data_IF_865358827185
#
_entry.id   IF_865358827185
#
_cell.length_a   1.000
_cell.length_b   1.000
_cell.length_c   1.000
_cell.angle_alpha   90.00
_cell.angle_beta   90.00
_cell.angle_gamma   90.00
#
_symmetry.space_group_name_H-M   'P 1'
#
loop_
_entity.id
_entity.type
_entity.pdbx_description
1 polymer ?
#
# COMPACT_ATOMS: atom_id res chain seq x y z
N UNK A 1 -15.86 -18.43 -26.92
CA UNK A 1 -17.06 -17.78 -27.47
C UNK A 1 -18.04 -17.10 -26.49
N UNK A 2 -18.21 -15.95 -26.50
CA UNK A 2 -18.91 -14.84 -25.61
C UNK A 2 -20.29 -15.64 -26.46
N UNK A 3 -21.17 -15.97 -25.77
CA UNK A 3 -23.00 -16.10 -25.88
C UNK A 3 -22.98 -14.49 -26.08
N UNK A 4 -23.23 -13.88 -27.16
CA UNK A 4 -23.98 -12.88 -27.24
C UNK A 4 -25.46 -13.24 -27.03
N UNK A 5 -26.30 -12.83 -25.95
CA UNK A 5 -27.24 -12.83 -25.62
C UNK A 5 -28.69 -12.91 -27.40
N UNK A 6 -29.12 -13.77 -27.84
CA UNK A 6 -30.26 -13.64 -28.54
C UNK A 6 -30.77 -12.15 -28.57
N UNK A 7 -31.17 -11.63 -30.14
CA UNK A 7 -32.49 -10.51 -30.24
C UNK A 7 -33.68 -10.93 -29.79
N UNK A 8 -33.87 -10.01 -28.85
CA UNK A 8 -34.90 -9.85 -27.82
C UNK A 8 -35.11 -10.22 -26.24
N UNK A 9 -33.52 -9.96 -25.77
CA UNK A 9 -33.64 -10.37 -24.22
C UNK A 9 -32.98 -8.31 -24.12
N UNK A 10 -33.65 -8.06 -22.96
CA UNK A 10 -33.57 -6.55 -22.82
C UNK A 10 -32.16 -6.48 -22.26
N UNK A 11 -31.11 -6.48 -22.53
CA UNK A 11 -29.41 -6.56 -22.41
C UNK A 11 -29.58 -4.83 -22.18
N UNK A 12 -28.88 -4.87 -20.84
CA UNK A 12 -28.89 -3.39 -19.90
C UNK A 12 -27.48 -2.84 -20.61
N UNK A 13 -26.34 -3.48 -21.21
CA UNK A 13 -24.82 -3.65 -21.41
C UNK A 13 -24.22 -4.27 -21.78
N UNK A 14 -23.51 -4.17 -22.47
CA UNK A 14 -22.27 -5.34 -22.59
C UNK A 14 -20.94 -5.10 -22.15
N UNK A 15 -19.97 -6.24 -21.19
CA UNK A 15 -18.70 -5.85 -20.75
C UNK A 15 -17.69 -6.81 -21.20
N UNK A 16 -16.57 -6.53 -22.04
CA UNK A 16 -15.80 -7.18 -22.98
C UNK A 16 -14.81 -7.19 -22.18
N UNK A 17 -14.47 -8.55 -21.18
CA UNK A 17 -13.70 -9.22 -20.25
C UNK A 17 -12.04 -9.16 -21.05
N UNK A 18 -11.90 -8.86 -22.25
CA UNK A 18 -10.43 -9.20 -23.07
C UNK A 18 -9.92 -7.59 -23.07
N UNK A 19 -10.82 -6.55 -23.42
CA UNK A 19 -10.90 -5.21 -23.89
C UNK A 19 -10.86 -4.69 -22.48
N UNK A 20 -11.76 -4.92 -21.76
CA UNK A 20 -11.93 -4.04 -20.70
C UNK A 20 -13.09 -2.94 -20.80
N UNK A 21 -13.70 -2.93 -22.29
CA UNK A 21 -14.48 -1.88 -22.31
C UNK A 21 -15.94 -2.46 -22.21
N UNK A 22 -16.96 -0.88 -21.87
CA UNK A 22 -18.06 -1.61 -21.49
C UNK A 22 -19.28 -0.76 -22.39
N UNK A 23 -20.13 -1.66 -23.17
CA UNK A 23 -21.06 -0.44 -23.89
C UNK A 23 -22.32 -0.81 -23.39
N UNK A 24 -22.74 0.23 -22.74
CA UNK A 24 -24.52 0.73 -21.98
C UNK A 24 -25.55 0.72 -23.36
N UNK A 25 -27.38 0.12 -23.20
CA UNK A 25 -27.76 0.64 -23.42
C UNK A 25 -27.90 2.71 -23.29
N UNK A 26 -28.60 3.23 -24.30
CA UNK A 26 -28.62 4.35 -24.33
C UNK A 26 -29.26 5.03 -23.26
N UNK A 27 -30.26 4.23 -22.52
CA UNK A 27 -30.93 4.50 -21.10
C UNK A 27 -30.04 4.65 -19.58
N UNK A 28 -28.61 3.82 -19.93
CA UNK A 28 -27.91 3.72 -19.25
C UNK A 28 -26.62 4.57 -19.62
N UNK A 29 -26.34 4.95 -20.28
CA UNK A 29 -25.47 5.47 -20.65
C UNK A 29 -25.53 7.16 -20.34
N UNK A 30 -25.32 7.15 -19.22
CA UNK A 30 -25.40 9.04 -18.82
C UNK A 30 -24.05 9.40 -18.59
N UNK A 31 -22.99 8.72 -19.20
CA UNK A 31 -21.65 9.16 -19.53
C UNK A 31 -21.09 10.82 -20.00
N UNK A 32 -22.50 11.59 -20.95
CA UNK A 32 -21.63 12.81 -21.48
C UNK A 32 -21.11 13.48 -20.44
N UNK A 33 -21.00 13.47 -19.24
CA UNK A 33 -20.41 14.17 -18.69
C UNK A 33 -18.49 13.83 -18.54
N UNK A 34 -17.92 14.64 -19.19
CA UNK A 34 -16.89 14.73 -19.46
C UNK A 34 -15.58 13.52 -18.54
N UNK A 35 -15.00 13.12 -18.77
CA UNK A 35 -14.03 12.41 -18.36
C UNK A 35 -12.69 13.65 -18.11
N UNK A 36 -12.94 14.80 -17.43
CA UNK A 36 -12.53 15.96 -16.91
C UNK A 36 -11.94 15.36 -15.35
N UNK A 37 -10.83 15.25 -15.43
CA UNK A 37 -9.36 14.90 -14.31
C UNK A 37 -10.01 14.54 -13.11
N UNK A 38 -10.16 13.45 -13.10
CA UNK A 38 -10.00 12.88 -11.65
C UNK A 38 -8.14 12.48 -11.93
N UNK A 39 -7.64 13.26 -10.78
CA UNK A 39 -6.45 13.38 -10.80
C UNK A 39 -6.73 12.47 -9.13
N UNK A 40 -5.98 11.46 -8.99
CA UNK A 40 -5.38 10.73 -7.95
C UNK A 40 -5.08 11.77 -6.98
N UNK A 41 -5.44 12.35 -5.99
CA UNK A 41 -4.79 12.93 -4.94
C UNK A 41 -3.86 11.92 -4.13
N UNK A 42 -2.91 11.85 -4.30
CA UNK A 42 -1.73 11.30 -3.47
C UNK A 42 -2.39 12.11 -2.26
N UNK A 43 -3.07 11.27 -1.46
CA UNK A 43 -2.68 11.64 0.22
C UNK A 43 -1.19 11.73 0.81
N UNK A 44 -1.04 12.12 1.54
CA UNK A 44 0.54 12.06 1.97
C UNK A 44 0.88 10.57 2.03
N UNK A 45 2.05 11.05 1.89
CA UNK A 45 3.26 9.25 2.03
C UNK A 45 3.41 8.97 3.35
N UNK A 46 2.24 8.06 3.97
CA UNK A 46 2.69 8.27 4.88
C UNK A 46 3.01 5.77 4.82
N UNK A 47 4.29 5.76 5.51
CA UNK A 47 4.62 4.91 5.15
C UNK A 47 4.15 3.42 5.13
N UNK A 48 3.08 3.52 6.05
CA UNK A 48 2.83 2.25 6.75
C UNK A 48 2.24 1.06 5.35
N UNK A 49 3.10 0.38 4.18
CA UNK A 49 2.80 -0.09 3.29
C UNK A 49 1.44 -1.32 3.76
N UNK A 50 1.93 -1.72 4.65
CA UNK A 50 0.51 -3.12 5.33
C UNK A 50 -0.49 -1.96 6.17
N UNK A 51 -0.81 -1.44 6.46
CA UNK A 51 -1.94 -0.42 7.34
C UNK A 51 -2.19 0.71 6.47
N UNK A 52 -2.44 0.66 5.30
CA UNK A 52 -3.36 1.92 4.67
C UNK A 52 -4.44 1.97 4.93
N UNK A 53 -4.73 2.77 5.98
CA UNK A 53 -6.21 3.09 6.19
C UNK A 53 -7.22 2.72 4.86
N UNK A 54 -8.81 2.60 5.12
CA UNK A 54 -9.46 3.04 3.64
C UNK A 54 -9.76 4.22 3.66
N UNK A 55 -9.23 4.88 4.61
CA UNK A 55 -9.97 6.59 4.81
C UNK A 55 -8.37 7.23 3.85
N UNK A 56 -7.16 6.54 3.63
CA UNK A 56 -6.47 7.46 3.00
C UNK A 56 -6.50 7.43 1.52
N UNK A 57 -7.96 6.99 0.77
CA UNK A 57 -8.01 7.00 -1.14
C UNK A 57 -8.37 8.16 -1.29
N UNK A 58 -7.96 8.92 -1.39
CA UNK A 58 -8.50 10.19 -1.74
C UNK A 58 -9.38 10.87 -1.02
N UNK A 59 -10.09 12.43 -1.10
CA UNK A 59 -11.36 13.11 -0.60
C UNK A 59 -11.84 12.57 -1.57
N UNK A 60 -12.30 11.65 -2.40
CA UNK A 60 -13.41 11.55 -2.72
C UNK A 60 -14.28 9.85 -2.15
N UNK A 61 -13.49 8.80 -1.65
CA UNK A 61 -14.36 7.62 -1.37
C UNK A 61 -14.70 8.10 0.08
N UNK A 62 -15.47 7.68 0.78
CA UNK A 62 -15.36 7.97 2.39
C UNK A 62 -15.91 6.61 2.75
N UNK A 63 -14.99 6.27 3.97
CA UNK A 63 -15.40 4.47 4.24
C UNK A 63 -15.55 5.04 5.94
N UNK A 64 -16.94 4.38 6.19
CA UNK A 64 -17.36 4.01 7.28
C UNK A 64 -17.46 2.70 7.83
N UNK A 65 -17.11 2.67 8.76
CA UNK A 65 -17.02 1.18 9.41
C UNK A 65 -18.63 0.92 9.42
N UNK A 66 -18.76 -0.05 9.39
CA UNK A 66 -20.32 -1.10 9.45
C UNK A 66 -20.57 -1.81 10.82
N UNK A 67 -21.19 -1.16 11.33
CA UNK A 67 -20.95 -2.08 13.17
C UNK A 67 -21.72 -3.38 13.04
N UNK A 68 -21.26 -4.32 13.87
CA UNK A 68 -21.70 -5.70 13.81
C UNK A 68 -23.29 -6.56 12.87
N UNK A 69 -23.42 -5.50 12.57
CA UNK A 69 -25.12 -5.66 11.80
C UNK A 69 -25.25 -5.56 10.58
N UNK A 70 -25.83 -6.09 9.53
CA UNK A 70 -26.03 -5.94 8.30
C UNK A 70 -27.01 -4.61 7.49
N UNK A 71 -27.47 -4.06 9.23
CA UNK A 71 -28.23 -2.77 9.21
C UNK A 71 -27.76 -1.49 8.39
N UNK A 72 -27.73 -1.06 6.71
CA UNK A 72 -26.96 -0.36 6.26
C UNK A 72 -26.41 -0.69 5.12
N UNK A 73 -25.86 -2.36 5.03
CA UNK A 73 -25.80 -2.48 3.76
C UNK A 73 -26.86 -2.72 2.56
N UNK A 74 -27.09 -2.64 1.23
CA UNK A 74 -27.98 -2.97 0.25
C UNK A 74 -26.89 -3.68 -0.81
N UNK A 75 -27.83 -4.08 -1.64
CA UNK A 75 -27.72 -4.52 -3.05
C UNK A 75 -26.78 -3.71 -3.78
N UNK A 76 -25.41 -3.46 -4.44
CA UNK A 76 -24.44 -2.87 -5.08
C UNK A 76 -23.37 -2.11 -4.34
N UNK A 77 -23.61 -2.31 -2.85
CA UNK A 77 -22.59 -1.75 -1.96
C UNK A 77 -21.16 -1.85 -2.28
N UNK A 78 -20.32 -1.17 -2.29
CA UNK A 78 -18.79 -2.05 -1.99
C UNK A 78 -18.51 -1.87 -1.09
N UNK A 79 -18.06 -2.89 0.05
CA UNK A 79 -17.26 -3.45 0.77
C UNK A 79 -15.63 -3.36 0.85
N UNK A 80 -15.40 -3.32 1.84
CA UNK A 80 -14.10 -3.57 2.20
C UNK A 80 -13.63 -4.38 3.53
N UNK A 81 -12.35 -4.89 3.73
CA UNK A 81 -12.24 -5.49 5.22
C UNK A 81 -10.72 -5.66 5.04
N UNK A 82 -9.78 -6.01 5.84
CA UNK A 82 -8.31 -5.78 6.06
C UNK A 82 -7.57 -7.39 6.19
N UNK A 83 -6.83 -8.06 5.19
CA UNK A 83 -6.39 -9.41 5.19
C UNK A 83 -5.21 -9.36 6.23
N UNK A 84 -5.55 -9.56 7.75
CA UNK A 84 -4.09 -9.26 8.30
C UNK A 84 -2.73 -10.05 7.87
N UNK A 85 -3.05 -11.52 7.28
CA UNK A 85 -1.72 -11.89 7.40
C UNK A 85 -0.92 -11.59 5.44
N UNK A 86 -1.84 -10.76 5.15
CA UNK A 86 -1.24 -10.38 4.09
C UNK A 86 -1.69 -8.32 3.69
N UNK A 87 -1.77 -7.99 4.80
CA UNK A 87 -1.79 -6.39 4.98
C UNK A 87 -2.46 -5.97 3.97
N UNK A 88 -3.21 -6.78 3.01
CA UNK A 88 -3.84 -5.64 2.07
C UNK A 88 -5.59 -5.62 2.61
N UNK A 89 -6.36 -4.56 1.46
CA UNK A 89 -7.59 -4.44 1.70
C UNK A 89 -8.21 -5.04 0.50
N UNK A 90 -9.07 -6.10 1.48
CA UNK A 90 -9.68 -7.15 0.00
C UNK A 90 -11.39 -6.21 -0.14
N UNK A 91 -11.79 -6.28 -1.37
CA UNK A 91 -13.00 -5.70 -1.95
C UNK A 91 -13.92 -6.58 -2.56
N UNK A 92 -15.37 -6.24 -2.42
CA UNK A 92 -16.18 -6.86 -2.95
C UNK A 92 -16.98 -5.97 -2.68
N UNK A 93 -18.34 -6.68 -3.75
CA UNK A 93 -19.81 -5.85 -3.91
C UNK A 93 -20.80 -6.81 -3.57
N UNK A 94 -21.44 -6.10 -2.94
CA UNK A 94 -22.91 -7.30 -1.92
C UNK A 94 -23.93 -6.92 -2.71
N UNK A 95 -24.18 -8.46 -2.59
CA UNK A 95 -25.22 -8.81 -4.12
C UNK A 95 -26.76 -9.20 -3.18
N UNK A 96 -26.87 -9.49 -1.97
CA UNK A 96 -27.71 -10.00 -1.26
C UNK A 96 -27.53 -9.36 0.38
N UNK A 97 -28.39 -9.02 0.66
CA UNK A 97 -28.82 -8.41 2.57
C UNK A 97 -29.84 -9.12 2.70
N UNK A 98 -29.27 -10.29 3.89
CA UNK A 98 -30.49 -10.69 4.92
C UNK A 98 -30.01 -10.30 6.14
N UNK A 99 -31.13 -10.59 7.19
CA UNK A 99 -30.51 -10.67 8.75
C UNK A 99 -29.64 -11.22 9.30
N UNK A 100 -29.24 -12.19 8.87
CA UNK A 100 -28.05 -13.23 9.34
C UNK A 100 -26.82 -13.10 8.59
N UNK A 101 -27.32 -12.55 7.66
CA UNK A 101 -25.62 -13.13 6.71
C UNK A 101 -25.78 -11.85 5.40
N UNK A 102 -25.12 -11.28 4.46
CA UNK A 102 -24.26 -10.92 3.50
C UNK A 102 -24.03 -12.21 2.07
N UNK A 103 -24.50 -11.75 0.52
CA UNK A 103 -23.74 -12.78 -0.36
C UNK A 103 -22.85 -11.30 -0.84
N UNK A 104 -21.34 -11.72 -1.25
CA UNK A 104 -21.01 -10.66 -2.19
C UNK A 104 -20.22 -11.29 -2.92
N UNK A 105 -19.98 -10.87 -4.37
CA UNK A 105 -19.50 -11.48 -5.44
C UNK A 105 -17.53 -10.25 -4.85
N UNK A 106 -17.25 -11.24 -5.30
CA UNK A 106 -15.26 -11.11 -4.81
C UNK A 106 -14.70 -11.61 -5.61
N UNK A 107 -12.80 -11.01 -5.64
CA UNK A 107 -12.11 -12.11 -6.20
C UNK A 107 -11.61 -12.94 -4.94
N UNK A 108 -12.23 -14.65 -5.25
CA UNK A 108 -11.81 -15.67 -4.60
C UNK A 108 -10.49 -16.27 -4.84
N UNK A 109 -9.82 -17.23 -3.92
CA UNK A 109 -9.09 -17.91 -3.73
C UNK A 109 -9.87 -19.39 -3.66
N UNK A 110 -10.01 -20.63 -4.84
CA UNK A 110 -10.38 -21.84 -4.61
C UNK A 110 -9.21 -22.42 -4.91
N UNK A 111 -9.39 -23.84 -3.58
CA UNK A 111 -8.09 -25.17 -3.63
C UNK A 111 -8.98 -26.17 -4.29
N UNK A 112 -8.53 -26.33 -5.21
CA UNK A 112 -9.04 -27.74 -6.05
C UNK A 112 -8.03 -28.52 -6.77
N UNK A 113 -7.96 -29.85 -5.92
CA UNK A 113 -6.79 -30.71 -6.31
C UNK A 113 -5.53 -30.18 -6.22
N UNK A 114 -5.29 -29.54 -5.22
CA UNK A 114 -3.25 -29.17 -5.23
C UNK A 114 -3.33 -27.85 -6.41
N UNK A 115 -4.45 -27.35 -6.88
CA UNK A 115 -3.77 -26.20 -7.64
C UNK A 115 -5.07 -24.97 -7.35
N UNK A 116 -4.39 -23.84 -6.43
CA UNK A 116 -4.90 -22.74 -6.37
C UNK A 116 -5.48 -21.87 -7.95
N UNK A 117 -6.96 -21.55 -7.76
CA UNK A 117 -7.19 -20.90 -9.10
C UNK A 117 -8.06 -19.55 -8.12
N UNK A 118 -7.41 -18.59 -8.91
CA UNK A 118 -8.02 -17.07 -8.34
C UNK A 118 -9.46 -16.62 -9.68
N UNK A 119 -10.27 -16.33 -8.92
CA UNK A 119 -11.66 -16.15 -9.74
C UNK A 119 -12.61 -15.45 -8.94
N UNK A 120 -13.24 -14.37 -9.69
CA UNK A 120 -14.70 -13.72 -9.02
C UNK A 120 -15.53 -14.67 -8.93
N UNK A 121 -16.45 -14.95 -7.78
CA UNK A 121 -17.13 -15.77 -7.35
C UNK A 121 -17.72 -15.09 -6.41
N UNK A 122 -19.37 -16.22 -6.18
CA UNK A 122 -19.89 -15.70 -4.70
C UNK A 122 -19.41 -16.33 -3.48
N UNK A 123 -19.73 -15.45 -2.63
CA UNK A 123 -19.32 -16.03 -1.20
C UNK A 123 -20.29 -15.39 -0.33
N UNK A 124 -20.84 -16.20 0.56
CA UNK A 124 -22.01 -15.95 1.84
C UNK A 124 -20.07 -15.65 2.74
N UNK A 125 -21.05 -14.30 3.35
CA UNK A 125 -20.14 -13.62 4.96
C UNK A 125 -21.60 -13.41 5.96
N UNK A 126 -21.42 -14.49 6.67
CA UNK A 126 -22.09 -14.54 7.89
C UNK A 126 -21.60 -13.51 8.93
N UNK A 127 -23.08 -13.28 9.86
CA UNK A 127 -22.55 -12.41 10.96
C UNK A 127 -21.56 -12.59 11.92
N UNK A 128 -21.12 -13.02 12.24
CA UNK A 128 -19.76 -13.12 12.56
C UNK A 128 -18.61 -13.13 11.94
N UNK A 129 -18.07 -13.66 10.63
CA UNK A 129 -17.37 -13.00 9.40
C UNK A 129 -17.46 -11.47 9.54
N UNK A 130 -18.87 -10.63 9.98
CA UNK A 130 -18.67 -9.11 10.23
C UNK A 130 -18.56 -8.71 11.53
N UNK A 131 -17.98 -9.73 12.35
CA UNK A 131 -17.77 -8.92 13.74
C UNK A 131 -16.46 -8.25 13.78
N UNK A 132 -15.92 -7.08 14.10
CA UNK A 132 -15.25 -6.32 14.01
C UNK A 132 -14.44 -6.58 15.36
N UNK A 133 -14.86 -7.10 16.70
CA UNK A 133 -14.08 -7.57 17.85
C UNK A 133 -13.69 -8.90 18.34
N UNK A 134 -14.36 -9.67 17.40
CA UNK A 134 -13.95 -11.31 17.83
C UNK A 134 -12.65 -12.11 16.92
N UNK A 135 -11.76 -11.14 16.07
CA UNK A 135 -10.54 -11.61 15.31
C UNK A 135 -10.71 -11.20 13.70
N UNK A 136 -10.07 -10.29 13.10
CA UNK A 136 -9.18 -9.92 12.27
C UNK A 136 -9.42 -9.22 11.05
N UNK A 137 -10.75 -8.15 10.98
CA UNK A 137 -10.83 -7.03 10.73
C UNK A 137 -12.22 -6.47 10.27
N UNK A 138 -12.90 -5.07 11.13
CA UNK A 138 -13.68 -4.85 10.72
C UNK A 138 -13.75 -4.57 9.42
N UNK A 139 -15.51 -4.53 8.89
CA UNK A 139 -15.78 -4.22 7.29
C UNK A 139 -16.26 -2.70 7.26
N UNK A 140 -15.39 -2.35 6.39
CA UNK A 140 -16.20 -0.73 5.82
C UNK A 140 -16.43 -0.57 4.51
N UNK A 141 -17.74 0.14 4.29
CA UNK A 141 -18.39 0.57 3.54
C UNK A 141 -17.96 1.77 2.57
N UNK A 142 -17.56 1.67 1.33
CA UNK A 142 -17.85 2.66 0.71
C UNK A 142 -18.60 3.62 0.47
N UNK A 143 -18.10 4.73 0.45
CA UNK A 143 -19.90 5.71 0.29
C UNK A 143 -18.78 7.00 -0.42
N UNK A 144 -19.14 6.98 -2.15
CA UNK A 144 -19.71 7.42 -3.04
C UNK A 144 -19.97 8.76 -2.99
N UNK A 145 -19.50 10.01 -3.79
CA UNK A 145 -20.11 11.31 -4.44
C UNK A 145 -22.06 10.69 -5.05
N UNK A 146 -22.47 12.16 -4.53
CA UNK A 146 -23.65 11.40 -5.06
C UNK A 146 -23.79 11.32 -6.43
N UNK A 147 -23.30 12.27 -7.33
CA UNK A 147 -22.81 12.07 -9.07
C UNK A 147 -22.32 10.85 -9.05
N UNK A 148 -21.50 9.77 -9.08
CA UNK A 148 -21.51 8.64 -8.68
C UNK A 148 -22.42 8.00 -8.95
N UNK A 149 -23.04 7.88 -7.55
CA UNK A 149 -24.46 7.03 -7.15
C UNK A 149 -25.34 7.04 -8.20
N UNK A 150 -25.81 8.34 -8.46
CA UNK A 150 -26.48 8.58 -9.74
C UNK A 150 -25.99 8.40 -10.95
N UNK A 151 -24.76 8.03 -11.35
CA UNK A 151 -24.58 7.69 -12.39
C UNK A 151 -24.49 5.98 -12.88
N UNK A 152 -24.03 5.19 -11.49
CA UNK A 152 -24.08 4.09 -11.36
C UNK A 152 -24.93 3.41 -10.08
N UNK A 153 -26.29 3.29 -10.39
CA UNK A 153 -27.69 2.69 -9.94
C UNK A 153 -26.95 1.52 -9.35
N UNK A 154 -27.70 0.68 -7.91
CA UNK A 154 -27.17 -0.26 -7.71
C UNK A 154 -27.97 -1.36 -8.82
N UNK A 155 -28.64 -1.16 -9.32
CA UNK A 155 -29.16 -2.62 -10.55
C UNK A 155 -27.95 -2.47 -11.77
N UNK A 156 -26.99 -1.24 -11.92
CA UNK A 156 -26.36 -1.55 -12.74
C UNK A 156 -24.82 -2.03 -12.26
N UNK A 157 -24.82 -1.87 -11.06
CA UNK A 157 -22.98 -2.15 -10.24
C UNK A 157 -22.93 -3.75 -10.27
N UNK A 158 -24.82 -4.24 -9.76
CA UNK A 158 -24.99 -5.33 -9.26
C UNK A 158 -24.75 -6.19 -10.92
N UNK A 159 -25.45 -5.63 -12.21
CA UNK A 159 -25.37 -6.16 -13.37
C UNK A 159 -23.82 -6.14 -13.78
N UNK A 160 -22.83 -5.44 -13.71
CA UNK A 160 -21.45 -5.65 -13.74
C UNK A 160 -20.66 -6.89 -12.74
N UNK A 161 -21.19 -6.83 -11.39
CA UNK A 161 -20.64 -7.55 -10.74
C UNK A 161 -20.65 -9.26 -11.03
N UNK A 162 -21.75 -9.45 -11.72
CA UNK A 162 -22.31 -10.75 -11.88
C UNK A 162 -22.12 -11.44 -13.33
N UNK A 163 -21.64 -10.08 -14.21
CA UNK A 163 -21.49 -10.57 -15.37
C UNK A 163 -19.43 -10.60 -15.36
N UNK A 164 -19.06 -10.62 -14.47
CA UNK A 164 -17.66 -10.39 -13.84
C UNK A 164 -17.30 -12.41 -13.55
N UNK A 165 -18.59 -12.30 -12.73
CA UNK A 165 -18.21 -14.06 -12.58
C UNK A 165 -17.83 -15.00 -13.26
N UNK A 166 -16.96 -15.55 -12.73
CA UNK A 166 -16.16 -16.59 -13.50
C UNK A 166 -14.79 -16.00 -14.33
N UNK A 167 -14.78 -14.55 -14.17
CA UNK A 167 -13.39 -14.49 -14.51
C UNK A 167 -12.39 -14.69 -13.77
N UNK A 168 -10.95 -14.52 -14.40
CA UNK A 168 -10.03 -15.54 -13.86
C UNK A 168 -8.92 -14.51 -14.29
N UNK A 169 -7.42 -14.96 -13.87
CA UNK A 169 -6.53 -13.76 -14.29
C UNK A 169 -6.17 -12.85 -13.49
N UNK A 170 -6.42 -12.72 -11.70
CA UNK A 170 -5.89 -12.02 -10.99
C UNK A 170 -4.53 -11.59 -10.90
N UNK A 171 -4.58 -10.54 -11.02
CA UNK A 171 -2.97 -9.74 -11.19
C UNK A 171 -3.34 -8.78 -9.76
N UNK A 172 -2.03 -9.21 -9.38
CA UNK A 172 -2.02 -7.87 -7.34
C UNK A 172 -1.86 -6.39 -8.19
N UNK A 173 -1.11 -6.19 -9.46
CA UNK A 173 -0.87 -4.67 -9.74
C UNK A 173 -1.47 -4.46 -10.61
N UNK A 174 -2.32 -5.15 -11.31
CA UNK A 174 -3.65 -4.99 -12.72
C UNK A 174 -4.89 -5.32 -12.86
N UNK A 175 -5.31 -6.11 -11.84
CA UNK A 175 -6.49 -6.70 -12.16
C UNK A 175 -6.65 -7.80 -10.14
N UNK A 176 -7.09 -6.37 -9.50
CA UNK A 176 -7.17 -6.95 -7.89
C UNK A 176 -8.44 -7.10 -7.71
N UNK A 177 -8.89 -7.33 -6.08
CA UNK A 177 -9.93 -6.91 -5.90
C UNK A 177 -10.64 -5.54 -5.87
N UNK A 178 -9.87 -4.56 -5.40
CA UNK A 178 -10.08 -3.26 -5.57
C UNK A 178 -10.85 -2.72 -7.28
N UNK A 179 -9.29 -3.03 -8.24
CA UNK A 179 -10.23 -2.72 -9.36
C UNK A 179 -11.27 -3.28 -9.83
N UNK A 180 -12.00 -4.64 -9.21
CA UNK A 180 -13.07 -5.49 -9.87
C UNK A 180 -14.50 -4.16 -8.93
N UNK A 181 -13.87 -4.37 -7.92
CA UNK A 181 -15.02 -3.40 -7.03
C UNK A 181 -15.28 -1.88 -7.60
N UNK A 182 -14.08 -1.04 -8.02
CA UNK A 182 -14.11 0.17 -8.12
C UNK A 182 -14.81 0.41 -9.92
N UNK A 183 -14.21 -0.78 -10.69
CA UNK A 183 -15.18 -1.19 -11.76
C UNK A 183 -15.99 -1.51 -12.04
N UNK A 184 -16.92 -2.07 -10.73
CA UNK A 184 -18.84 -2.19 -10.66
C UNK A 184 -18.81 -0.60 -10.03
N UNK A 185 -18.79 -0.34 -9.56
CA UNK A 185 -19.48 1.05 -8.66
C UNK A 185 -19.17 2.29 -9.84
N UNK A 186 -18.15 2.68 -10.30
CA UNK A 186 -17.51 3.57 -11.70
C UNK A 186 -17.66 3.56 -12.96
N UNK A 187 -17.13 2.23 -13.19
CA UNK A 187 -17.01 1.73 -14.59
C UNK A 187 -15.48 1.79 -14.99
N UNK A 188 -14.80 2.40 -14.32
CA UNK A 188 -13.36 2.78 -14.28
C UNK A 188 -12.67 1.63 -13.47
N UNK A 189 -11.77 1.06 -14.09
CA UNK A 189 -10.82 -0.01 -13.77
C UNK A 189 -9.29 0.18 -13.43
N UNK A 190 -9.94 0.87 -11.73
CA UNK A 190 -8.80 1.93 -11.35
C UNK A 190 -8.78 0.85 -9.43
N UNK A 191 -7.19 0.88 -9.19
CA UNK A 191 -7.24 0.42 -7.58
C UNK A 191 -6.27 1.51 -7.17
N UNK A 192 -6.54 2.00 -5.84
CA UNK A 192 -5.93 3.25 -5.26
C UNK A 192 -4.87 2.10 -4.46
N UNK A 193 -5.23 1.43 -3.79
CA UNK A 193 -3.84 0.33 -3.29
C UNK A 193 -2.66 -0.06 -4.31
N UNK A 194 -2.86 -0.25 -5.69
CA UNK A 194 -1.68 -0.06 -6.91
C UNK A 194 -0.90 1.32 -6.88
N UNK A 195 -2.01 2.29 -6.86
CA UNK A 195 -1.95 3.86 -6.82
C UNK A 195 -0.93 4.21 -6.12
N UNK A 196 -1.04 3.89 -4.76
CA UNK A 196 -0.32 4.05 -3.44
C UNK A 196 1.04 3.38 -3.17
N UNK A 197 0.94 2.34 -3.81
CA UNK A 197 2.26 1.24 -3.95
C UNK A 197 3.16 1.92 -4.77
N UNK A 198 2.76 2.79 -5.78
CA UNK A 198 3.54 3.27 -7.19
C UNK A 198 4.30 4.48 -6.64
N UNK A 199 3.55 5.27 -5.79
CA UNK A 199 3.67 6.78 -5.73
C UNK A 199 4.63 5.97 -4.02
N UNK A 200 4.84 5.50 -3.56
CA UNK A 200 5.46 4.94 -1.99
C UNK A 200 6.87 3.76 -2.81
N UNK A 201 6.62 3.43 -3.95
CA UNK A 201 8.20 3.12 -4.45
C UNK A 201 8.58 3.58 -4.83
N UNK A 202 8.09 5.31 -6.08
CA UNK A 202 9.02 6.27 -6.34
C UNK A 202 9.51 6.86 -4.97
N UNK A 203 8.91 7.41 -3.86
CA UNK A 203 9.19 8.15 -2.76
C UNK A 203 10.20 7.10 -2.51
N UNK A 204 10.71 5.69 -1.94
CA UNK A 204 11.57 4.67 -1.57
C UNK A 204 12.77 4.99 -2.41
N UNK A 205 12.53 5.05 -3.41
CA UNK A 205 13.83 5.16 -4.54
C UNK A 205 14.92 6.07 -4.02
N UNK A 206 13.75 7.04 -4.62
CA UNK A 206 14.41 8.75 -4.02
C UNK A 206 14.95 8.48 -2.80
N UNK A 207 14.47 7.72 -1.81
CA UNK A 207 15.24 8.14 -0.33
C UNK A 207 16.36 7.08 -0.35
N UNK A 208 16.65 5.86 -1.03
CA UNK A 208 17.46 5.25 -1.26
C UNK A 208 18.61 5.76 -2.04
N UNK A 209 18.43 6.46 -2.88
CA UNK A 209 19.71 7.41 -4.10
C UNK A 209 19.57 8.30 -3.67
N UNK A 210 19.25 9.31 -2.64
CA UNK A 210 19.16 10.50 -1.45
C UNK A 210 20.68 9.81 -0.32
N UNK A 211 20.55 8.80 0.33
CA UNK A 211 20.77 7.98 1.27
C UNK A 211 22.45 7.81 0.50
N UNK A 212 22.36 6.73 -0.74
CA UNK A 212 23.70 6.45 -1.15
C UNK A 212 24.37 7.55 -1.54
N UNK A 213 23.79 8.67 -2.10
CA UNK A 213 24.77 9.57 -2.29
C UNK A 213 25.21 10.52 -1.14
N UNK A 214 24.64 10.49 -0.26
CA UNK A 214 24.68 10.76 1.42
C UNK A 214 26.58 10.34 1.78
N UNK A 215 25.83 8.82 1.80
CA UNK A 215 27.30 8.36 2.49
C UNK A 215 28.43 8.57 1.30
N UNK A 216 28.23 8.04 0.15
CA UNK A 216 29.46 8.33 -1.16
C UNK A 216 30.27 9.82 -0.21
N UNK A 217 29.51 11.17 -0.57
CA UNK A 217 30.08 12.01 -0.34
C UNK A 217 31.05 12.31 0.99
N UNK A 218 30.17 11.74 1.93
CA UNK A 218 30.85 11.51 3.54
C UNK A 218 32.25 10.45 3.26
N UNK A 219 32.07 9.73 3.09
CA UNK A 219 33.06 9.21 2.56
C UNK A 219 34.33 9.16 1.92
N UNK A 220 34.13 9.98 0.50
CA UNK A 220 34.53 10.86 -0.12
C UNK A 220 35.47 11.88 0.98
N UNK A 221 34.80 12.99 1.41
CA UNK A 221 35.55 14.13 2.17
C UNK A 221 36.31 13.23 3.56
N UNK A 222 35.63 12.05 4.16
CA UNK A 222 36.71 11.55 5.11
C UNK A 222 37.81 11.27 4.67
N UNK A 223 38.10 9.83 3.87
CA UNK A 223 39.55 9.98 3.11
C UNK A 223 39.71 11.27 3.10
N UNK A 224 39.26 11.70 2.23
CA UNK A 224 40.50 13.03 1.22
C UNK A 224 41.22 13.95 2.95
N UNK A 225 39.95 14.07 4.06
CA UNK A 225 40.54 14.52 5.17
C UNK A 225 41.91 13.83 5.34
N UNK A 226 41.73 12.45 5.87
CA UNK A 226 42.92 11.43 6.21
C UNK A 226 43.83 11.59 5.35
N UNK A 227 43.47 11.74 3.99
CA UNK A 227 44.97 11.70 3.19
C UNK A 227 45.91 13.19 3.83
N UNK A 228 44.75 14.39 3.90
CA UNK A 228 45.36 15.27 4.26
C UNK A 228 46.60 15.58 5.25
N UNK A 229 45.79 15.10 6.40
CA UNK A 229 46.54 14.66 8.10
C UNK A 229 47.56 13.86 7.91
N UNK A 230 47.85 13.25 7.59
CA UNK A 230 49.53 12.45 7.09
C UNK A 230 49.32 11.42 8.04
N UNK A 231 47.64 10.69 8.10
CA UNK A 231 47.92 9.07 9.00
C UNK A 231 47.36 9.32 10.64
N UNK A 232 46.34 10.55 10.89
CA UNK A 232 45.78 10.30 11.96
C UNK A 232 44.57 9.89 11.31
N UNK A 233 44.26 8.63 11.66
CA UNK A 233 43.18 7.77 11.11
C UNK A 233 41.54 8.45 12.52
N UNK A 234 42.08 9.00 13.64
CA UNK A 234 41.26 9.09 14.20
C UNK A 234 40.41 10.28 13.88
N UNK A 235 40.90 11.10 13.27
CA UNK A 235 40.53 12.97 12.73
C UNK A 235 39.17 11.85 11.49
N UNK A 236 39.45 11.39 10.94
CA UNK A 236 38.07 10.97 9.76
C UNK A 236 37.32 9.94 10.28
N UNK A 237 37.65 9.21 11.68
CA UNK A 237 36.13 8.84 12.16
C UNK A 237 35.52 9.65 12.95
N UNK A 238 36.01 10.82 13.75
CA UNK A 238 35.59 11.69 14.33
C UNK A 238 34.97 12.95 13.37
N UNK A 239 35.30 13.25 12.34
CA UNK A 239 34.68 13.55 10.83
C UNK A 239 33.30 12.74 10.63
N UNK A 240 33.37 11.96 10.59
CA UNK A 240 32.17 10.70 9.68
C UNK A 240 30.86 10.89 11.06
N UNK A 241 31.52 10.51 12.35
CA UNK A 241 31.03 10.76 13.43
C UNK A 241 30.18 11.94 13.55
N UNK A 242 30.69 13.35 13.39
CA UNK A 242 29.47 14.54 13.13
C UNK A 242 28.67 14.72 12.51
N UNK A 243 29.80 14.32 10.83
CA UNK A 243 28.53 14.05 9.81
C UNK A 243 27.19 13.51 9.91
N UNK A 244 27.61 12.35 10.47
CA UNK A 244 26.13 11.17 10.84
C UNK A 244 25.38 12.39 11.96
N UNK A 245 26.09 12.44 12.75
CA UNK A 245 24.86 13.27 14.00
C UNK A 245 24.51 13.94 13.19
N UNK A 246 24.76 15.61 12.31
CA UNK A 246 24.47 16.25 12.09
C UNK A 246 23.28 15.89 10.80
N UNK A 247 23.69 14.83 10.53
CA UNK A 247 22.24 14.18 8.84
C UNK A 247 21.46 13.92 10.08
N UNK A 248 22.10 12.89 11.10
CA UNK A 248 20.27 12.24 12.05
C UNK A 248 19.80 13.58 12.82
N UNK A 249 20.25 15.31 13.01
CA UNK A 249 19.76 16.20 13.50
C UNK A 249 18.26 16.91 12.20
N UNK A 250 19.19 16.87 11.06
CA UNK A 250 18.85 17.25 9.79
C UNK A 250 17.40 16.35 9.97
N UNK A 251 16.99 15.22 9.51
CA UNK A 251 16.60 14.00 9.73
C UNK A 251 15.01 14.53 10.18
N UNK A 252 15.56 14.40 11.58
CA UNK A 252 14.69 14.24 12.72
C UNK A 252 13.92 15.38 12.88
N UNK A 253 14.26 17.03 12.46
CA UNK A 253 14.19 18.25 12.05
C UNK A 253 12.74 18.13 10.81
N UNK A 254 13.25 17.43 10.03
CA UNK A 254 12.47 17.10 8.53
C UNK A 254 11.38 16.23 8.97
N UNK A 255 11.67 15.10 9.56
CA UNK A 255 10.17 14.73 9.95
C UNK A 255 9.32 14.65 11.28
N UNK A 256 10.22 16.27 12.18
CA UNK A 256 9.18 16.95 12.97
C UNK A 256 8.50 17.68 12.46
N UNK A 257 9.04 18.83 11.39
CA UNK A 257 7.84 19.72 10.37
C UNK A 257 7.27 19.24 9.47
N UNK A 258 7.27 18.07 9.10
CA UNK A 258 6.02 17.20 8.43
C UNK A 258 5.20 16.51 8.99
N UNK A 259 5.60 16.14 10.62
CA UNK A 259 4.30 15.37 11.73
C UNK A 259 3.64 16.50 12.27
N UNK A 260 4.24 17.73 12.46
CA UNK A 260 4.09 18.59 12.90
C UNK A 260 3.00 19.47 12.32
N UNK A 261 2.81 19.71 11.02
CA UNK A 261 2.07 20.19 9.84
C UNK A 261 0.66 19.17 9.84
N UNK A 262 0.38 18.19 10.40
CA UNK A 262 -0.41 16.80 10.30
C UNK A 262 -1.30 16.92 11.73
N UNK A 263 -0.73 17.39 12.57
CA UNK A 263 -1.55 17.12 14.31
C UNK A 263 -1.50 18.53 14.96
N UNK A 264 -2.48 18.79 15.28
CA UNK A 264 -2.98 19.84 16.06
C UNK A 264 -2.05 20.18 17.47
N UNK A 265 -1.66 21.40 17.70
CA UNK A 265 -0.43 22.06 18.30
C UNK A 265 -0.67 21.10 19.55
N UNK A 266 -1.37 20.70 20.74
CA UNK A 266 -1.19 19.97 21.68
C UNK A 266 -0.15 18.67 21.44
N UNK A 267 -0.01 18.33 19.92
CA UNK A 267 1.00 16.70 19.98
C UNK A 267 2.11 16.81 19.74
N UNK A 268 2.66 18.25 20.04
CA UNK A 268 4.09 18.37 19.01
C UNK A 268 5.23 18.10 20.23
N UNK A 269 4.92 17.84 21.32
CA UNK A 269 5.97 17.49 21.64
C UNK A 269 6.84 15.51 21.79
N UNK A 270 5.41 15.12 21.67
CA UNK A 270 4.86 13.65 21.48
C UNK A 270 5.62 13.07 19.59
N UNK A 271 5.45 14.48 19.02
CA UNK A 271 5.65 14.31 17.62
C UNK A 271 7.35 14.44 17.27
N UNK A 272 7.79 15.24 18.40
CA UNK A 272 9.27 15.53 17.94
C UNK A 272 10.11 13.91 18.89
N UNK A 273 9.09 13.11 20.30
CA UNK A 273 10.11 12.49 20.54
C UNK A 273 9.91 11.02 19.58
N UNK A 274 8.78 11.23 18.75
CA UNK A 274 8.19 10.11 17.95
C UNK A 274 9.36 10.00 16.81
N UNK A 275 9.30 11.16 15.93
CA UNK A 275 10.52 11.42 15.15
C UNK A 275 11.53 10.99 15.22
N UNK A 276 12.49 11.30 16.79
CA UNK A 276 13.21 11.29 16.94
C UNK A 276 13.82 9.48 17.48
N UNK A 277 12.66 8.92 18.02
CA UNK A 277 12.48 7.02 18.39
C UNK A 277 12.73 6.87 17.13
N UNK A 278 12.09 7.05 15.45
CA UNK A 278 12.29 6.46 14.83
C UNK A 278 13.24 6.69 13.83
N UNK A 279 14.18 7.99 13.44
CA UNK A 279 15.17 8.26 13.20
C UNK A 279 16.44 7.64 13.72
N UNK A 280 16.34 7.45 15.46
CA UNK A 280 17.31 6.28 15.68
C UNK A 280 16.87 4.99 15.60
N UNK A 281 15.63 4.46 15.81
CA UNK A 281 15.87 3.30 14.91
C UNK A 281 16.12 2.44 14.00
N UNK A 282 16.12 3.85 12.98
CA UNK A 282 16.30 3.67 11.27
C UNK A 282 17.79 3.29 11.22
N UNK A 283 18.34 3.99 12.22
CA UNK A 283 19.74 4.22 12.13
C UNK A 283 20.37 3.11 12.61
N UNK A 284 20.29 2.60 13.85
CA UNK A 284 20.17 1.49 14.37
C UNK A 284 20.62 -0.42 13.26
N UNK A 285 18.78 -0.03 13.30
CA UNK A 285 18.82 -0.47 11.77
C UNK A 285 19.35 -0.94 10.98
N UNK A 286 19.37 0.07 10.38
CA UNK A 286 20.80 0.22 8.99
C UNK A 286 22.44 -0.43 9.01
N UNK A 287 22.74 0.33 10.92
CA UNK A 287 24.12 -0.51 11.04
C UNK A 287 23.63 -1.60 11.22
N UNK A 288 23.15 -2.50 12.24
CA UNK A 288 22.83 -3.87 12.38
C UNK A 288 23.15 -4.67 11.35
N UNK A 289 22.22 -4.24 10.38
CA UNK A 289 21.70 -5.15 9.49
C UNK A 289 23.21 -5.18 8.09
N UNK A 290 24.02 -3.75 8.26
CA UNK A 290 25.30 -3.78 6.94
C UNK A 290 26.41 -4.62 8.15
N UNK A 291 26.36 -4.84 9.32
CA UNK A 291 26.99 -6.17 9.92
C UNK A 291 26.83 -7.27 9.83
N UNK A 292 25.23 -7.68 9.60
CA UNK A 292 24.66 -8.88 9.59
C UNK A 292 25.13 -9.31 8.34
N UNK A 293 25.09 -8.19 6.97
CA UNK A 293 24.88 -8.55 5.67
C UNK A 293 26.56 -8.56 5.06
N UNK A 294 27.15 -7.88 5.67
CA UNK A 294 28.39 -7.81 4.97
C UNK A 294 29.33 -8.82 5.60
N UNK A 295 29.16 -9.92 7.05
CA UNK A 295 29.84 -11.22 7.05
C UNK A 295 29.56 -12.26 6.38
N UNK A 296 28.35 -12.81 5.46
CA UNK A 296 28.02 -13.69 4.83
C UNK A 296 28.20 -13.51 3.40
N UNK A 297 28.34 -12.50 2.59
CA UNK A 297 28.73 -12.16 1.54
C UNK A 297 30.23 -11.70 1.70
N UNK A 298 30.95 -11.29 2.24
CA UNK A 298 32.03 -11.43 2.69
C UNK A 298 32.90 -12.69 2.63
N UNK A 299 32.30 -13.68 3.47
CA UNK A 299 32.34 -15.13 3.51
C UNK A 299 32.35 -15.79 2.06
N UNK A 300 30.88 -15.47 1.22
CA UNK A 300 30.66 -15.76 -0.10
C UNK A 300 31.71 -15.51 -1.19
N UNK A 301 32.44 -14.15 -1.05
CA UNK A 301 33.17 -13.75 -2.22
C UNK A 301 34.71 -14.08 -1.74
N UNK A 302 34.83 -14.62 -1.07
CA UNK A 302 36.09 -14.84 -0.43
C UNK A 302 36.46 -16.53 -1.11
N UNK A 303 35.48 -17.43 -0.45
CA UNK A 303 34.85 -18.74 -1.39
C UNK A 303 35.13 -18.51 -2.85
N UNK A 304 34.98 -17.25 -3.48
CA UNK A 304 35.00 -17.12 -5.19
C UNK A 304 36.23 -17.22 -5.58
N UNK A 305 37.53 -16.89 -4.60
CA UNK A 305 39.06 -16.09 -4.55
C UNK A 305 38.45 -14.60 -5.81
N UNK A 306 37.70 -14.04 -5.60
CA UNK A 306 37.72 -12.82 -6.67
C UNK A 306 38.57 -11.43 -5.87
N UNK A 307 39.69 -11.67 -4.96
CA UNK A 307 40.09 -11.03 -4.51
C UNK A 307 41.53 -10.17 -4.53
N UNK A 308 41.89 -9.33 -5.62
CA UNK A 308 42.68 -8.15 -5.07
C UNK A 308 42.30 -7.05 -4.87
N UNK A 309 43.01 -6.67 -3.75
CA UNK A 309 42.44 -5.28 -3.01
C UNK A 309 41.16 -5.38 -2.03
N UNK A 310 41.61 -5.55 -0.77
CA UNK A 310 40.72 -6.24 0.21
C UNK A 310 40.38 -5.02 0.83
N UNK A 311 40.44 -3.93 0.42
CA UNK A 311 39.64 -2.08 1.40
C UNK A 311 38.49 -1.67 0.55
N UNK A 312 38.45 -1.99 -1.05
CA UNK A 312 37.46 -1.34 -1.63
C UNK A 312 36.06 -2.75 -1.49
N UNK A 313 36.31 -3.84 -1.38
CA UNK A 313 35.18 -4.89 -0.98
C UNK A 313 34.43 -4.85 0.16
N UNK A 314 35.51 -4.21 0.98
CA UNK A 314 34.89 -3.55 2.68
C UNK A 314 33.89 -2.74 2.62
N UNK A 315 34.53 -1.84 1.63
CA UNK A 315 33.55 -0.37 1.44
C UNK A 315 32.88 -0.44 1.05
N UNK A 316 31.94 -1.43 -0.39
CA UNK A 316 31.01 -1.98 -0.92
C UNK A 316 30.27 -2.20 0.07
N UNK A 317 30.77 -3.42 0.47
CA UNK A 317 29.52 -4.44 1.32
C UNK A 317 28.96 -3.36 2.78
N UNK A 318 29.77 -2.59 3.08
CA UNK A 318 29.07 -1.91 4.42
C UNK A 318 28.39 -0.56 3.44
N UNK A 319 28.86 -0.21 2.51
CA UNK A 319 27.05 0.79 1.66
C UNK A 319 26.18 -0.51 1.84
N UNK A 320 26.23 -1.01 0.89
CA UNK A 320 25.60 -2.14 0.32
C UNK A 320 24.64 -2.95 1.93
N UNK A 321 25.00 -3.22 2.79
CA UNK A 321 24.53 -3.64 4.02
C UNK A 321 23.52 -2.82 4.56
N UNK A 322 24.23 -1.84 4.43
CA UNK A 322 23.61 -0.29 5.20
C UNK A 322 22.14 0.04 4.32
N UNK A 323 22.39 -0.18 3.47
CA UNK A 323 21.11 0.37 2.44
C UNK A 323 19.71 -1.03 2.37
N UNK A 324 20.43 -2.09 2.65
CA UNK A 324 19.34 -3.13 2.96
C UNK A 324 18.83 -3.05 4.51
N UNK A 325 19.96 -2.23 5.30
CA UNK A 325 19.08 -2.21 6.77
C UNK A 325 18.30 -1.55 6.91
N UNK A 326 18.73 -0.37 5.92
CA UNK A 326 17.75 0.76 6.25
C UNK A 326 16.35 0.13 5.32
N UNK A 327 16.38 -0.08 4.42
CA UNK A 327 14.76 -1.03 3.53
C UNK A 327 14.34 -1.96 5.12
N UNK A 328 14.65 -2.61 5.63
CA UNK A 328 14.20 -4.13 6.49
C UNK A 328 13.43 -2.86 7.59
N UNK A 329 14.61 -1.88 8.48
CA UNK A 329 14.24 -0.96 9.39
C UNK A 329 13.08 -0.80 9.29
N UNK A 330 12.79 0.44 8.16
CA UNK A 330 11.96 1.11 7.64
C UNK A 330 10.84 0.00 7.49
N UNK A 331 10.60 -1.29 6.99
CA UNK A 331 9.59 -1.92 6.67
C UNK A 331 9.41 -2.70 8.37
N UNK A 332 10.35 -2.84 9.20
CA UNK A 332 10.22 -3.40 10.48
C UNK A 332 8.97 -2.18 11.26
N UNK A 333 9.23 -1.14 11.42
CA UNK A 333 8.82 0.11 11.98
C UNK A 333 7.86 0.65 11.10
N UNK A 334 7.32 0.02 9.75
CA UNK A 334 6.03 0.63 8.95
C UNK A 334 4.77 -0.56 9.07
N UNK A 335 5.65 -1.35 10.67
CA UNK A 335 4.69 -2.61 10.89
C UNK A 335 4.73 -2.27 12.56
N UNK A 336 4.93 -1.52 12.93
CA UNK A 336 4.81 -0.61 14.02
C UNK A 336 3.95 -0.12 14.44
N UNK A 337 2.61 -0.87 14.68
CA UNK A 337 1.47 0.49 15.07
C UNK A 337 1.51 1.25 15.96
N UNK A 338 1.40 2.09 15.31
CA UNK A 338 1.21 3.54 16.32
C UNK A 338 -0.09 3.25 17.04
N UNK A 339 0.12 3.37 18.33
CA UNK A 339 -1.39 3.14 19.19
C UNK A 339 -2.23 4.49 18.62
N UNK A 340 -2.88 4.34 17.17
CA UNK A 340 -3.65 5.30 16.59
C UNK A 340 -4.93 4.65 17.33
N UNK A 341 -5.66 5.27 18.83
CA UNK A 341 -6.71 5.61 18.90
C UNK A 341 -7.48 4.34 19.51
N UNK A 342 -7.61 4.36 21.05
CA UNK A 342 -8.56 4.02 21.69
C UNK A 342 -9.94 4.67 21.47
N UNK A 343 -10.33 3.97 20.47
CA UNK A 343 -11.61 5.10 19.66
C UNK A 343 -12.81 4.14 21.00
N UNK A 344 -12.35 4.95 21.96
CA UNK A 344 -13.30 5.14 23.46
C UNK A 344 -14.16 6.64 22.70
N UNK A 345 -15.24 6.52 21.97
CA UNK A 345 -16.61 7.46 22.45
C UNK A 345 -17.30 6.33 22.95
#
# INVERSE_FOLDING_TARGET
MTNFPAEGENVKGYYCLHCKEEWLSNSMNKNQLTTDEYKPVAHHSLPYFWFMQVSDTGSYIKWKNIDKTAGGLKPGDHVAWLRPFLGYWHHAIVEKVTDNYIEVIEWSCEVRSCRVRFSIARKIRKEWDLCGNCCYSPMYKAHYPEEVENQNPPELVLVRAKASIGSDGYCLLSDNCEHFASFCKTGLHRSNQVFQLKVSVKAWIRKIVAIFLHVLIEMSISEGIESAVKGKNWIGILCLVLFESAYLIVVIIMMWCHDSKQTDFIVKKHALLSAALKATAQSVMLVLFAILASVPLLDWFLKLGLVPKRTWIEIVFGILGGIIGNILGFFLFSFYPYPCCRNTI
#
